data_IF_940110159415
#
_entry.id   IF_940110159415
#
_cell.length_a   1.000
_cell.length_b   1.000
_cell.length_c   1.000
_cell.angle_alpha   90.00
_cell.angle_beta   90.00
_cell.angle_gamma   90.00
#
_symmetry.space_group_name_H-M   'P 1'
#
loop_
_entity.id
_entity.type
_entity.pdbx_description
1 polymer ?
#
# COMPACT_ATOMS: atom_id res chain seq x y z
N UNK A 1 7.35 -1.76 3.87
CA UNK A 1 5.29 -2.24 2.79
C UNK A 1 4.82 -1.51 4.00
N UNK A 2 3.80 -1.37 3.78
CA UNK A 2 2.61 -0.44 4.69
C UNK A 2 2.13 -1.47 4.64
N UNK A 3 1.61 -2.67 4.16
CA UNK A 3 0.94 -3.85 3.99
C UNK A 3 1.35 -5.07 5.22
N UNK A 4 0.41 -5.64 5.66
CA UNK A 4 0.38 -6.94 6.32
C UNK A 4 -0.19 -7.97 6.22
N UNK A 5 0.21 -8.65 6.08
CA UNK A 5 -0.92 -10.43 5.68
C UNK A 5 -1.85 -10.57 6.56
N UNK A 6 -1.80 -10.08 7.75
CA UNK A 6 -3.00 -10.26 9.07
C UNK A 6 -3.91 -9.13 9.17
N UNK A 7 -3.79 -7.70 8.39
CA UNK A 7 -4.46 -6.70 8.68
C UNK A 7 -4.26 -5.65 7.39
N UNK A 8 -5.49 -5.26 7.43
CA UNK A 8 -5.80 -3.97 6.40
C UNK A 8 -5.70 -2.79 6.95
N UNK A 9 -4.87 -2.86 8.55
CA UNK A 9 -5.36 -1.87 9.03
C UNK A 9 -4.19 -1.45 9.48
N UNK A 10 -3.38 0.45 9.57
CA UNK A 10 -2.49 0.99 9.68
C UNK A 10 -2.61 1.43 11.16
N UNK A 11 -1.54 1.37 11.86
CA UNK A 11 -1.49 2.14 13.19
C UNK A 11 -0.83 3.22 13.00
N UNK A 12 -1.40 4.27 13.85
CA UNK A 12 -0.22 5.40 14.07
C UNK A 12 -0.11 6.01 15.68
N UNK A 13 0.70 5.88 16.03
CA UNK A 13 0.79 6.23 17.70
C UNK A 13 0.94 7.82 17.71
N UNK A 14 0.19 8.66 18.45
CA UNK A 14 0.02 9.87 18.57
C UNK A 14 0.02 10.32 20.12
N UNK A 15 1.10 10.84 20.71
CA UNK A 15 1.43 11.57 21.96
C UNK A 15 1.23 13.23 22.10
N UNK A 16 0.60 13.64 23.29
CA UNK A 16 0.41 14.79 23.29
C UNK A 16 1.02 15.56 25.04
N UNK A 17 1.37 16.22 25.22
CA UNK A 17 2.02 17.32 26.37
C UNK A 17 3.67 17.38 26.27
N UNK A 18 4.89 17.70 27.05
CA UNK A 18 5.90 18.00 26.73
C UNK A 18 6.72 18.84 26.02
N UNK A 19 6.07 19.66 24.82
CA UNK A 19 6.74 20.49 24.03
C UNK A 19 5.66 20.89 23.12
N UNK A 20 6.39 21.52 21.98
CA UNK A 20 5.93 21.78 20.75
C UNK A 20 5.93 20.36 19.98
N UNK A 21 4.65 19.79 19.70
CA UNK A 21 4.83 18.44 19.26
C UNK A 21 5.36 18.93 17.15
N UNK A 22 5.04 18.00 16.30
CA UNK A 22 5.92 18.10 14.86
C UNK A 22 5.04 18.66 14.44
N UNK A 23 5.16 19.33 13.55
CA UNK A 23 4.32 20.02 12.76
C UNK A 23 4.49 20.27 11.64
N UNK A 24 3.67 20.15 10.54
CA UNK A 24 4.25 20.06 8.89
C UNK A 24 4.82 21.33 8.31
N UNK A 25 5.87 21.34 7.52
CA UNK A 25 6.32 22.24 7.57
C UNK A 25 5.70 23.56 6.40
N UNK A 26 5.30 24.34 6.47
CA UNK A 26 4.74 25.66 5.88
C UNK A 26 5.36 26.36 4.83
N UNK A 27 5.29 26.30 3.40
CA UNK A 27 5.80 27.21 2.51
C UNK A 27 5.18 27.79 1.91
N UNK A 28 5.37 28.93 1.10
CA UNK A 28 4.87 30.15 0.63
C UNK A 28 4.90 29.70 -1.67
N UNK A 29 3.90 29.67 -1.72
CA UNK A 29 2.84 28.73 -3.27
C UNK A 29 4.15 30.24 -3.98
N UNK A 30 4.37 31.35 -3.56
CA UNK A 30 4.20 32.44 -4.14
C UNK A 30 6.12 32.63 -4.33
N UNK A 31 6.96 32.38 -5.31
CA UNK A 31 8.21 32.31 -5.50
C UNK A 31 8.02 33.14 -7.25
N UNK A 32 9.00 33.29 -7.70
CA UNK A 32 10.05 33.64 -9.17
C UNK A 32 8.78 32.70 -10.42
N UNK A 33 8.26 33.22 -10.88
CA UNK A 33 7.96 32.14 -12.08
C UNK A 33 8.74 31.59 -13.23
N UNK A 34 9.19 30.67 -12.59
CA UNK A 34 10.16 29.81 -13.74
C UNK A 34 9.28 28.97 -14.94
N UNK A 35 10.10 27.82 -15.20
CA UNK A 35 9.54 26.81 -16.26
C UNK A 35 7.90 26.57 -15.93
N UNK A 36 7.04 26.87 -16.66
CA UNK A 36 5.68 26.08 -16.86
C UNK A 36 5.87 23.81 -17.00
N UNK A 37 5.40 23.29 -15.67
CA UNK A 37 5.44 22.12 -15.59
C UNK A 37 3.96 21.89 -15.76
N UNK A 38 3.15 21.54 -16.85
CA UNK A 38 1.84 20.80 -16.63
C UNK A 38 1.57 19.55 -17.30
N UNK A 39 3.13 19.06 -17.27
CA UNK A 39 2.45 17.45 -17.20
C UNK A 39 4.05 16.52 -17.07
N UNK A 40 3.92 15.49 -16.53
CA UNK A 40 5.25 14.51 -15.78
C UNK A 40 5.12 13.60 -16.60
N UNK A 41 6.43 12.77 -16.95
CA UNK A 41 6.91 11.52 -17.04
C UNK A 41 6.24 10.71 -15.35
N UNK A 42 5.23 9.96 -15.18
CA UNK A 42 4.78 9.14 -14.22
C UNK A 42 4.95 7.69 -14.12
N UNK A 43 5.24 6.97 -13.33
CA UNK A 43 5.16 5.64 -13.05
C UNK A 43 3.94 5.21 -11.85
N UNK A 44 2.85 4.66 -12.69
CA UNK A 44 1.67 4.25 -11.38
C UNK A 44 1.65 2.71 -11.49
N UNK A 45 1.59 2.01 -10.09
CA UNK A 45 1.06 0.68 -10.02
C UNK A 45 -0.27 0.54 -9.81
N UNK A 46 -0.41 -0.74 -10.41
CA UNK A 46 -1.79 -1.20 -9.97
C UNK A 46 -1.85 -2.64 -9.58
N UNK A 47 -2.24 -3.14 -8.34
CA UNK A 47 -2.39 -4.21 -7.88
C UNK A 47 -4.05 -4.46 -7.23
N UNK A 48 -4.36 -5.51 -6.51
CA UNK A 48 -5.47 -5.77 -5.85
C UNK A 48 -5.12 -7.04 -5.27
N UNK A 49 -5.59 -7.10 -3.82
CA UNK A 49 -5.54 -7.84 -2.97
C UNK A 49 -6.62 -9.20 -3.10
N UNK A 50 -7.24 -9.73 -4.23
CA UNK A 50 -8.30 -10.67 -4.08
C UNK A 50 -7.98 -11.68 -3.64
N UNK A 51 -6.73 -12.37 -3.77
CA UNK A 51 -6.77 -14.20 -3.53
C UNK A 51 -5.34 -13.90 -2.59
N UNK A 52 -5.58 -14.80 -1.59
CA UNK A 52 -5.02 -15.33 -0.56
C UNK A 52 -4.08 -16.88 -1.49
N UNK A 53 -2.67 -16.89 -1.33
CA UNK A 53 -2.23 -18.33 -2.22
C UNK A 53 -1.12 -18.19 -2.09
N UNK A 54 -0.84 -19.59 -1.06
CA UNK A 54 0.47 -20.43 -0.65
C UNK A 54 1.68 -20.52 -1.62
N UNK A 55 2.67 -20.23 -2.12
CA UNK A 55 3.33 -20.28 -3.06
C UNK A 55 4.62 -21.18 -1.90
N UNK A 56 4.33 -22.60 -1.90
CA UNK A 56 5.48 -23.18 -1.11
C UNK A 56 6.98 -23.41 -1.61
N UNK A 57 7.15 -23.13 -2.85
CA UNK A 57 8.60 -22.98 -3.29
C UNK A 57 9.39 -22.08 -3.81
N UNK A 58 9.01 -20.81 -2.76
CA UNK A 58 9.51 -19.58 -3.16
C UNK A 58 9.53 -19.14 -1.86
N UNK A 59 10.91 -18.57 -1.52
CA UNK A 59 11.75 -18.33 -0.16
C UNK A 59 11.55 -17.00 -0.41
N UNK A 60 11.60 -15.93 -0.98
CA UNK A 60 11.39 -14.84 -1.39
C UNK A 60 10.07 -14.57 -1.70
N UNK A 61 9.25 -14.51 -1.33
CA UNK A 61 7.58 -14.07 -1.36
C UNK A 61 7.12 -12.57 -0.35
N UNK A 62 7.18 -11.65 -1.32
CA UNK A 62 6.70 -10.44 -0.40
C UNK A 62 5.57 -10.24 0.29
N UNK A 63 4.71 -10.97 -0.55
CA UNK A 63 3.03 -11.21 -0.01
C UNK A 63 2.20 -12.66 -0.48
N UNK A 64 1.59 -13.31 0.64
CA UNK A 64 0.88 -13.97 -0.25
C UNK A 64 -0.60 -13.86 -0.79
N UNK A 65 -0.95 -12.61 -1.23
CA UNK A 65 -1.83 -11.86 -1.88
C UNK A 65 -1.83 -11.38 -3.43
N UNK A 66 -2.53 -11.77 -3.96
CA UNK A 66 -2.69 -11.40 -5.80
C UNK A 66 -4.00 -11.12 -6.03
N UNK A 67 -3.72 -10.58 -7.09
CA UNK A 67 -4.70 -9.57 -7.90
C UNK A 67 -5.16 -10.88 -8.89
N UNK A 68 -4.88 -11.46 -9.92
CA UNK A 68 -5.66 -12.59 -10.48
C UNK A 68 -4.77 -13.51 -10.81
N UNK A 69 -6.02 -14.77 -11.00
CA UNK A 69 -5.21 -16.09 -11.54
C UNK A 69 -5.88 -16.97 -12.74
N UNK A 70 -4.99 -17.21 -13.45
CA UNK A 70 -4.94 -17.66 -14.66
C UNK A 70 -4.68 -19.38 -14.97
N UNK A 71 -5.87 -19.79 -15.40
CA UNK A 71 -5.47 -21.53 -15.74
C UNK A 71 -5.33 -21.95 -16.97
N UNK A 72 -4.64 -22.82 -17.33
CA UNK A 72 -4.46 -23.30 -18.77
C UNK A 72 -5.73 -23.60 -19.59
N UNK A 73 -5.31 -22.47 -21.13
CA UNK A 73 -6.15 -22.67 -21.62
C UNK A 73 -7.41 -20.93 -20.89
N UNK A 74 -7.56 -20.77 -20.27
CA UNK A 74 -8.26 -19.55 -20.21
C UNK A 74 -7.73 -18.09 -20.47
N UNK A 75 -8.49 -17.13 -21.03
CA UNK A 75 -8.01 -15.59 -21.02
C UNK A 75 -8.64 -15.21 -19.51
N UNK A 76 -8.27 -14.27 -19.11
CA UNK A 76 -8.58 -13.24 -17.69
C UNK A 76 -8.36 -11.67 -18.36
N UNK A 77 -8.99 -10.80 -17.93
CA UNK A 77 -8.80 -9.47 -18.49
C UNK A 77 -9.05 -8.54 -16.71
N UNK A 78 -8.15 -8.11 -16.72
CA UNK A 78 -7.68 -6.72 -15.35
C UNK A 78 -8.41 -5.35 -16.09
N UNK A 79 -8.64 -4.88 -15.08
CA UNK A 79 -9.00 -3.36 -15.56
C UNK A 79 -8.21 -2.25 -14.30
N UNK A 80 -7.65 -1.83 -15.27
CA UNK A 80 -6.72 -0.13 -14.32
C UNK A 80 -7.19 1.08 -15.41
N UNK A 81 -7.70 2.18 -14.24
CA UNK A 81 -7.71 3.66 -15.05
C UNK A 81 -6.70 4.13 -14.48
N UNK A 82 -6.72 4.88 -16.18
CA UNK A 82 -5.26 6.04 -15.99
C UNK A 82 -6.09 7.43 -16.28
N UNK A 83 -5.60 8.81 -15.74
CA UNK A 83 -6.18 9.93 -15.86
C UNK A 83 -4.97 10.47 -16.33
N UNK A 84 -5.21 11.83 -17.24
CA UNK A 84 -4.17 12.80 -18.12
C UNK A 84 -3.32 11.65 -18.89
N UNK A 85 -4.04 10.83 -19.73
CA UNK A 85 -2.97 10.70 -20.49
C UNK A 85 -2.78 11.07 -21.49
N UNK A 86 -1.35 11.82 -21.98
CA UNK A 86 -1.12 12.27 -23.46
C UNK A 86 -0.52 11.09 -24.02
N UNK A 87 -1.40 10.84 -25.21
CA UNK A 87 -1.40 9.82 -26.01
C UNK A 87 -0.26 9.74 -27.13
N UNK A 88 0.73 10.46 -26.95
CA UNK A 88 2.21 11.08 -27.86
C UNK A 88 3.12 10.85 -26.79
N UNK A 89 3.89 9.95 -26.95
CA UNK A 89 5.42 9.21 -26.42
C UNK A 89 5.05 7.79 -25.95
N UNK A 90 6.03 6.91 -26.05
CA UNK A 90 6.30 5.32 -25.15
C UNK A 90 5.55 4.95 -24.30
N UNK A 91 5.17 4.09 -24.35
CA UNK A 91 4.15 3.76 -22.94
C UNK A 91 5.08 2.48 -22.34
N UNK A 92 5.80 2.26 -20.87
CA UNK A 92 6.77 1.31 -20.50
C UNK A 92 5.80 0.86 -19.92
N UNK A 93 5.68 -0.80 -19.91
CA UNK A 93 4.98 -1.88 -19.12
C UNK A 93 5.70 -3.17 -18.47
N UNK A 94 5.39 -2.93 -17.22
CA UNK A 94 6.03 -3.95 -16.22
C UNK A 94 4.92 -4.85 -15.88
N UNK A 95 4.92 -5.92 -15.71
CA UNK A 95 4.19 -6.73 -15.36
C UNK A 95 4.87 -7.96 -14.45
N UNK A 96 4.15 -8.19 -12.89
CA UNK A 96 4.82 -9.10 -11.94
C UNK A 96 3.78 -10.69 -11.71
N UNK A 97 4.25 -11.22 -12.24
CA UNK A 97 3.59 -13.41 -12.34
C UNK A 97 4.52 -13.73 -11.19
N UNK A 98 3.93 -15.32 -10.88
CA UNK A 98 4.21 -16.07 -10.50
C UNK A 98 3.99 -17.15 -11.14
N UNK A 99 4.22 -18.60 -11.49
CA UNK A 99 4.03 -19.45 -11.53
C UNK A 99 3.24 -20.34 -10.27
N UNK A 100 2.29 -20.50 -10.23
CA UNK A 100 1.29 -21.26 -9.32
C UNK A 100 1.58 -23.19 -9.43
N UNK A 101 1.67 -23.41 -10.22
CA UNK A 101 2.01 -24.69 -10.70
C UNK A 101 3.61 -25.09 -11.11
N UNK A 102 4.10 -26.36 -10.71
CA UNK A 102 5.13 -26.86 -11.17
C UNK A 102 5.72 -27.25 -12.60
N UNK A 103 5.04 -26.75 -13.48
CA UNK A 103 4.64 -26.93 -14.92
C UNK A 103 5.26 -26.13 -15.81
N UNK A 104 5.35 -26.31 -17.13
CA UNK A 104 5.93 -25.39 -18.04
C UNK A 104 4.27 -23.64 -18.06
N UNK A 105 4.76 -22.53 -18.64
CA UNK A 105 3.81 -21.30 -18.17
C UNK A 105 3.70 -21.10 -19.52
N UNK A 106 3.15 -20.71 -20.01
CA UNK A 106 3.16 -19.92 -21.57
C UNK A 106 1.40 -18.91 -21.26
N UNK A 107 2.52 -17.51 -21.78
CA UNK A 107 1.62 -16.61 -21.27
C UNK A 107 1.37 -15.38 -22.67
N UNK A 108 0.39 -15.14 -22.83
CA UNK A 108 0.12 -14.13 -24.33
C UNK A 108 -0.24 -12.68 -23.12
N UNK A 109 0.56 -11.60 -23.71
CA UNK A 109 -0.66 -10.54 -22.57
C UNK A 109 -0.76 -9.55 -23.83
N UNK A 110 -2.06 -8.62 -23.90
CA UNK A 110 -2.45 -7.70 -24.72
C UNK A 110 -3.04 -6.71 -23.66
N UNK A 111 -2.23 -5.16 -24.21
CA UNK A 111 -2.78 -4.05 -23.60
C UNK A 111 -3.74 -3.76 -24.37
N UNK A 112 -4.71 -3.16 -24.13
CA UNK A 112 -6.01 -2.55 -24.67
C UNK A 112 -6.25 -3.19 -26.00
N UNK A 113 -6.49 -4.41 -26.42
CA UNK A 113 -5.94 -5.62 -27.55
C UNK A 113 -4.90 -5.43 -28.18
N UNK A 114 -4.03 -4.92 -28.18
CA UNK A 114 -2.62 -4.53 -28.81
C UNK A 114 -1.66 -6.06 -28.26
N UNK A 115 -1.09 -6.98 -28.83
CA UNK A 115 -0.58 -7.49 -28.56
C UNK A 115 1.17 -6.79 -27.55
N UNK A 116 1.47 -7.12 -26.17
CA UNK A 116 2.20 -6.67 -26.02
C UNK A 116 3.20 -7.52 -25.26
N UNK A 117 3.18 -8.89 -25.05
CA UNK A 117 3.66 -9.93 -25.13
C UNK A 117 3.67 -11.37 -25.04
N UNK A 118 4.73 -11.89 -25.29
CA UNK A 118 4.85 -13.45 -25.18
C UNK A 118 5.60 -14.15 -24.28
N UNK A 119 5.72 -14.84 -23.56
CA UNK A 119 6.32 -14.82 -22.27
C UNK A 119 6.07 -16.95 -22.44
N UNK A 120 7.18 -17.29 -22.25
CA UNK A 120 7.80 -18.56 -21.04
C UNK A 120 8.35 -19.22 -19.80
N UNK A 121 8.03 -19.41 -19.28
CA UNK A 121 8.96 -20.13 -17.85
C UNK A 121 7.99 -21.05 -17.44
N UNK A 122 8.89 -21.87 -16.07
CA UNK A 122 8.31 -23.03 -15.88
C UNK A 122 8.84 -22.82 -14.28
N UNK A 123 7.88 -23.73 -13.80
CA UNK A 123 7.84 -23.75 -11.96
C UNK A 123 7.06 -22.85 -11.23
N UNK A 124 7.17 -23.60 -10.31
CA UNK A 124 6.65 -21.94 -9.13
C UNK A 124 7.56 -20.86 -8.99
N UNK A 125 7.44 -20.34 -9.26
CA UNK A 125 9.14 -19.16 -9.90
C UNK A 125 8.71 -17.45 -10.19
N UNK A 126 9.10 -16.70 -9.82
CA UNK A 126 8.99 -15.42 -9.70
C UNK A 126 9.12 -14.93 -11.60
N UNK A 127 8.23 -14.19 -12.45
CA UNK A 127 8.46 -13.70 -13.43
C UNK A 127 8.11 -12.52 -13.99
N UNK A 128 8.75 -11.37 -13.68
CA UNK A 128 8.91 -9.78 -14.52
C UNK A 128 8.69 -10.07 -15.91
N UNK A 129 8.06 -9.53 -16.61
CA UNK A 129 7.73 -8.99 -18.10
C UNK A 129 7.87 -7.63 -18.39
N UNK A 130 8.54 -6.97 -18.82
CA UNK A 130 8.98 -5.57 -18.89
C UNK A 130 8.75 -5.10 -20.83
N UNK A 131 8.52 -4.08 -21.22
CA UNK A 131 8.44 -3.83 -22.54
C UNK A 131 8.13 -2.29 -22.83
N UNK A 132 8.59 -1.65 -24.50
CA UNK A 132 7.84 -0.60 -24.50
C UNK A 132 6.94 -1.03 -25.91
N UNK A 133 5.81 -0.16 -25.34
CA UNK A 133 4.35 0.17 -26.10
C UNK A 133 4.73 1.03 -27.12
N UNK A 134 4.28 1.02 -28.32
CA UNK A 134 3.78 2.24 -29.10
C UNK A 134 2.75 3.43 -28.51
N UNK A 135 2.97 4.62 -29.08
CA UNK A 135 2.56 5.63 -28.28
C UNK A 135 1.01 5.45 -29.18
N UNK A 136 0.43 5.97 -28.23
CA UNK A 136 -1.78 6.16 -28.40
C UNK A 136 -2.11 4.45 -28.27
N UNK A 137 -1.28 3.63 -27.44
CA UNK A 137 -1.78 2.39 -26.62
C UNK A 137 -2.85 2.87 -25.63
N UNK A 138 -2.47 3.82 -24.41
CA UNK A 138 -3.68 3.77 -23.33
C UNK A 138 -4.24 5.20 -23.96
N UNK A 139 -5.36 4.62 -22.76
CA UNK A 139 -6.67 5.61 -22.98
C UNK A 139 -6.25 6.01 -22.03
N UNK A 140 -6.83 7.85 -21.90
CA UNK A 140 -7.80 8.13 -20.86
C UNK A 140 -8.96 7.94 -20.27
N UNK A 141 -8.97 6.79 -18.88
CA UNK A 141 -9.99 6.69 -18.20
C UNK A 141 -9.36 4.85 -18.22
N UNK A 142 -10.39 4.09 -19.02
CA UNK A 142 -10.37 2.43 -18.62
C UNK A 142 -8.83 1.87 -19.40
N UNK A 143 -8.41 1.47 -19.05
CA UNK A 143 -7.36 0.52 -19.96
C UNK A 143 -7.64 -1.24 -19.07
N UNK A 144 -7.29 -1.53 -20.01
CA UNK A 144 -7.55 -3.27 -19.65
C UNK A 144 -5.71 -4.21 -19.86
N UNK A 145 -5.50 -5.16 -19.33
CA UNK A 145 -4.88 -6.05 -19.84
C UNK A 145 -5.12 -7.39 -19.77
N UNK A 146 -4.69 -7.81 -20.80
CA UNK A 146 -5.23 -9.18 -21.09
C UNK A 146 -3.99 -10.30 -21.20
N UNK A 147 -4.51 -11.32 -20.09
CA UNK A 147 -3.62 -12.26 -20.17
C UNK A 147 -4.50 -13.55 -20.65
N UNK A 148 -3.68 -14.56 -21.74
CA UNK A 148 -4.03 -15.55 -22.29
C UNK A 148 -2.92 -16.70 -21.81
N UNK A 149 -3.59 -17.96 -20.89
CA UNK A 149 -2.60 -19.01 -21.38
C UNK A 149 -3.09 -19.72 -22.36
N UNK A 150 -1.66 -20.42 -23.13
CA UNK A 150 -1.87 -20.75 -24.12
C UNK A 150 -1.62 -22.34 -23.55
N UNK A 151 -2.77 -22.88 -24.44
CA UNK A 151 -2.70 -24.60 -24.79
C UNK A 151 -1.47 -25.04 -26.24
N UNK A 152 -0.38 -25.27 -25.84
CA UNK A 152 0.70 -25.93 -26.52
C UNK A 152 0.60 -27.31 -26.46
N UNK A 153 1.25 -27.94 -27.64
CA UNK A 153 1.35 -29.60 -27.56
C UNK A 153 2.29 -30.34 -26.52
N UNK A 154 2.99 -29.15 -25.65
CA UNK A 154 4.08 -30.19 -24.87
C UNK A 154 3.07 -29.02 -23.22
N UNK A 155 2.59 -28.88 -23.45
CA UNK A 155 1.26 -28.16 -22.03
C UNK A 155 0.81 -29.18 -21.32
N UNK A 156 0.97 -29.21 -20.10
CA UNK A 156 0.99 -30.14 -19.09
C UNK A 156 -0.55 -30.14 -18.67
N UNK A 157 -1.25 -30.83 -17.90
CA UNK A 157 -2.86 -31.31 -17.52
C UNK A 157 -3.15 -29.78 -17.24
N UNK A 158 -1.94 -29.45 -16.00
CA UNK A 158 -2.52 -28.41 -15.05
C UNK A 158 -1.41 -26.74 -15.39
N UNK A 159 -1.88 -26.14 -15.72
CA UNK A 159 -0.84 -24.72 -15.96
C UNK A 159 -1.90 -23.72 -14.89
N UNK A 160 -1.50 -23.20 -14.05
CA UNK A 160 -1.56 -22.02 -12.92
C UNK A 160 -0.70 -21.10 -12.86
N UNK A 161 -1.06 -19.81 -12.88
CA UNK A 161 -0.23 -18.62 -13.74
C UNK A 161 -1.20 -17.90 -12.43
N UNK A 162 -0.66 -16.66 -11.51
CA UNK A 162 -0.72 -15.45 -10.71
C UNK A 162 -0.56 -14.22 -11.42
N UNK A 163 -1.02 -13.33 -11.28
CA UNK A 163 -0.96 -12.20 -11.36
C UNK A 163 -0.72 -11.12 -10.01
N UNK A 164 0.59 -10.17 -10.00
CA UNK A 164 0.44 -9.76 -8.75
C UNK A 164 0.26 -8.30 -8.98
N UNK A 165 1.18 -7.73 -9.76
CA UNK A 165 0.77 -6.54 -10.10
C UNK A 165 1.11 -5.44 -11.10
N UNK A 166 0.70 -4.37 -11.71
CA UNK A 166 0.72 -4.07 -13.45
C UNK A 166 1.51 -2.33 -12.56
N UNK A 167 2.85 -2.47 -13.59
CA UNK A 167 3.19 -0.89 -13.90
C UNK A 167 3.12 -0.43 -14.70
N UNK A 168 2.92 1.10 -15.39
CA UNK A 168 2.74 1.46 -16.57
C UNK A 168 3.30 2.75 -16.16
N UNK A 169 4.65 3.56 -17.17
CA UNK A 169 5.38 4.56 -17.45
C UNK A 169 4.73 5.66 -18.29
N UNK A 170 4.22 6.46 -18.11
CA UNK A 170 3.33 7.10 -18.95
C UNK A 170 3.61 8.67 -19.07
N UNK A 171 3.52 9.39 -20.28
CA UNK A 171 3.32 11.05 -20.09
C UNK A 171 2.39 11.27 -19.39
N UNK A 172 2.09 12.16 -17.87
CA UNK A 172 0.36 12.57 -18.20
C UNK A 172 1.01 13.97 -17.61
N UNK A 173 -0.70 14.21 -18.28
CA UNK A 173 -0.85 15.96 -18.00
C UNK A 173 -1.26 15.97 -16.46
N UNK A 174 -1.28 16.92 -15.90
CA UNK A 174 -1.43 17.36 -14.34
C UNK A 174 -3.01 18.06 -14.44
N UNK A 175 -4.18 16.92 -14.28
CA UNK A 175 -5.12 17.54 -14.16
C UNK A 175 -5.39 16.30 -12.74
N UNK A 176 -6.29 17.70 -12.14
CA UNK A 176 -6.93 16.40 -10.96
C UNK A 176 -8.61 15.37 -11.66
N UNK A 177 -8.41 14.46 -11.10
CA UNK A 177 -9.53 13.94 -11.14
C UNK A 177 -10.35 13.54 -9.99
N UNK A 178 -11.23 13.68 -9.96
CA UNK A 178 -12.41 13.65 -8.36
C UNK A 178 -11.32 14.90 -7.60
N UNK A 179 -11.30 15.90 -7.96
CA UNK A 179 -10.56 16.75 -7.22
C UNK A 179 -9.26 16.63 -6.04
N UNK A 180 -8.18 15.32 -6.96
CA UNK A 180 -7.67 14.99 -6.26
C UNK A 180 -6.70 14.67 -7.35
N UNK A 181 -5.12 15.15 -7.12
CA UNK A 181 -3.53 14.66 -8.35
C UNK A 181 -2.58 14.32 -7.25
N UNK A 182 -2.07 13.61 -7.42
CA UNK A 182 -0.60 13.03 -7.14
C UNK A 182 0.34 12.73 -7.94
N UNK A 183 1.35 13.26 -7.88
CA UNK A 183 2.51 13.19 -9.13
C UNK A 183 3.85 13.15 -8.38
N UNK A 184 4.69 12.37 -8.94
CA UNK A 184 5.58 12.61 -8.68
C UNK A 184 6.70 13.41 -9.72
N UNK A 185 7.16 14.98 -9.25
CA UNK A 185 7.88 15.89 -9.88
C UNK A 185 9.11 15.32 -10.94
N UNK A 186 9.16 16.07 -12.50
CA UNK A 186 10.99 15.84 -12.37
C UNK A 186 11.89 15.89 -11.87
N UNK A 187 12.78 15.87 -12.30
CA UNK A 187 14.19 15.98 -11.13
C UNK A 187 14.72 17.12 -11.33
N UNK A 188 14.32 18.38 -11.55
CA UNK A 188 14.73 19.84 -11.59
C UNK A 188 15.04 20.32 -10.56
N UNK A 189 16.61 21.02 -10.36
CA UNK A 189 16.85 21.85 -9.39
C UNK A 189 17.03 23.50 -9.61
N UNK A 190 15.82 23.42 -10.05
CA UNK A 190 15.23 25.08 -10.51
C UNK A 190 13.76 25.48 -10.33
N UNK A 191 13.48 26.42 -10.13
CA UNK A 191 12.38 27.17 -10.18
C UNK A 191 11.39 26.83 -11.00
N UNK A 192 10.14 26.43 -10.96
CA UNK A 192 9.08 25.73 -11.99
C UNK A 192 7.94 26.46 -11.19
N UNK A 193 6.64 26.80 -12.16
CA UNK A 193 5.70 27.00 -12.24
C UNK A 193 4.73 25.73 -12.45
N UNK A 194 3.93 25.18 -11.32
CA UNK A 194 3.08 23.93 -11.69
C UNK A 194 1.64 24.48 -12.07
N UNK A 195 1.44 23.56 -12.86
CA UNK A 195 -0.26 24.22 -13.64
C UNK A 195 -0.90 22.64 -13.64
N UNK A 196 -1.63 22.75 -12.56
CA UNK A 196 -2.87 21.56 -12.72
C UNK A 196 -4.15 21.75 -12.68
N UNK A 197 -4.76 21.51 -13.50
CA UNK A 197 -6.46 22.04 -14.11
C UNK A 197 -6.52 20.76 -13.42
N UNK A 198 -8.09 20.87 -13.65
CA UNK A 198 -9.55 20.11 -13.19
C UNK A 198 -10.24 19.68 -11.70
N UNK A 199 -9.99 20.71 -11.05
CA UNK A 199 -10.14 21.10 -9.74
C UNK A 199 -11.97 21.30 -10.08
N UNK A 200 -12.64 21.18 -9.22
CA UNK A 200 -14.22 21.34 -9.13
C UNK A 200 -14.46 22.45 -8.26
N UNK A 201 -13.18 22.94 -7.28
CA UNK A 201 -13.96 24.33 -6.47
C UNK A 201 -12.59 24.66 -6.45
N UNK A 202 -12.75 26.39 -5.58
CA UNK A 202 -11.23 26.87 -5.21
C UNK A 202 -10.43 26.78 -4.06
N UNK A 203 -11.43 25.74 -2.93
CA UNK A 203 -10.48 25.07 -1.98
C UNK A 203 -9.78 24.15 -2.35
N UNK A 204 -8.30 24.07 -2.32
CA UNK A 204 -7.51 23.42 -2.78
C UNK A 204 -6.47 23.40 -2.03
N UNK A 205 -5.71 22.22 -1.40
CA UNK A 205 -4.64 22.23 -0.70
C UNK A 205 -3.59 21.00 -1.20
N UNK A 206 -2.21 21.70 -1.23
CA UNK A 206 -0.99 21.08 -1.95
C UNK A 206 0.00 20.70 -0.71
N UNK A 207 0.26 19.29 -0.75
CA UNK A 207 1.42 18.50 0.07
C UNK A 207 2.33 18.14 -0.75
N UNK A 208 3.68 18.05 -0.45
CA UNK A 208 4.89 17.51 -0.33
C UNK A 208 5.86 16.61 0.30
N UNK A 209 6.15 15.60 -0.27
CA UNK A 209 7.05 14.93 0.67
C UNK A 209 8.02 15.78 1.69
N UNK A 210 8.34 14.85 2.65
CA UNK A 210 9.32 15.72 4.02
C UNK A 210 8.12 16.50 4.71
N UNK A 211 6.82 16.06 4.68
CA UNK A 211 5.66 16.91 5.63
C UNK A 211 5.37 18.22 5.19
N UNK A 212 5.57 18.92 3.90
CA UNK A 212 5.41 20.17 3.50
C UNK A 212 4.23 20.72 3.19
N UNK A 213 3.15 22.10 3.92
CA UNK A 213 2.32 22.29 3.29
C UNK A 213 2.46 23.66 2.30
N UNK A 214 1.58 23.80 1.38
CA UNK A 214 1.83 25.28 0.92
C UNK A 214 0.85 26.12 1.01
N UNK A 215 1.19 27.51 1.26
CA UNK A 215 0.00 28.75 1.53
C UNK A 215 0.24 29.59 0.48
N UNK A 216 -0.81 30.14 0.73
CA UNK A 216 -1.04 31.03 -0.78
C UNK A 216 -0.75 30.78 -2.27
N UNK A 217 -1.34 29.51 -1.74
CA UNK A 217 -1.67 28.93 -3.30
C UNK A 217 -2.82 29.82 -4.64
N UNK A 218 -2.04 30.29 -5.71
CA UNK A 218 -3.06 31.29 -6.67
C UNK A 218 -3.74 29.90 -7.86
N UNK A 219 -5.16 30.34 -7.20
CA UNK A 219 -6.15 29.69 -7.61
C UNK A 219 -7.16 30.16 -8.52
N UNK A 220 -7.48 29.90 -9.66
CA UNK A 220 -7.89 31.01 -10.61
C UNK A 220 -9.35 30.06 -11.53
N UNK A 221 -10.20 30.57 -11.81
CA UNK A 221 -11.80 29.54 -12.74
C UNK A 221 -10.58 29.56 -13.87
N UNK A 222 -11.12 28.57 -14.88
CA UNK A 222 -10.47 27.96 -15.99
C UNK A 222 -11.62 27.08 -16.58
N UNK A 223 -12.56 27.64 -17.42
CA UNK A 223 -13.66 27.02 -17.94
C UNK A 223 -14.61 27.03 -17.10
N UNK A 224 -15.10 25.89 -16.91
CA UNK A 224 -16.01 25.37 -15.96
C UNK A 224 -15.57 24.76 -14.47
N UNK A 225 -13.94 24.75 -14.43
CA UNK A 225 -13.59 24.46 -13.15
C UNK A 225 -12.10 25.45 -12.46
N UNK A 226 -11.40 24.94 -12.09
CA UNK A 226 -10.21 25.31 -11.61
C UNK A 226 -9.00 25.16 -12.00
N UNK A 227 -8.04 26.45 -11.91
CA UNK A 227 -6.20 25.89 -12.44
C UNK A 227 -6.03 26.54 -11.38
N UNK A 228 -5.01 25.66 -10.51
CA UNK A 228 -3.97 25.46 -9.38
C UNK A 228 -2.29 25.98 -10.38
N UNK A 229 -2.12 26.83 -9.60
CA UNK A 229 -0.52 27.85 -9.39
C UNK A 229 0.05 27.63 -8.56
N UNK A 230 1.69 27.45 -8.37
CA UNK A 230 2.62 27.06 -7.57
C UNK A 230 3.24 26.97 -7.97
N UNK A 231 4.74 27.59 -7.68
CA UNK A 231 6.00 27.45 -7.69
C UNK A 231 7.16 26.73 -6.61
N UNK A 232 8.01 26.20 -7.11
CA UNK A 232 8.62 25.17 -6.32
C UNK A 232 9.99 24.61 -7.13
N UNK A 233 11.34 24.41 -5.85
CA UNK A 233 12.25 23.75 -6.45
C UNK A 233 11.92 22.22 -6.44
N UNK A 234 11.52 21.56 -7.21
CA UNK A 234 11.04 19.87 -7.17
C UNK A 234 11.92 19.33 -6.22
N UNK A 235 12.98 18.87 -7.73
CA UNK A 235 13.91 18.04 -6.73
C UNK A 235 13.51 16.66 -7.29
N UNK A 236 12.78 16.14 -7.95
CA UNK A 236 12.06 14.53 -8.13
C UNK A 236 10.75 14.35 -6.69
N UNK A 237 10.53 15.53 -5.98
CA UNK A 237 9.59 15.24 -5.04
C UNK A 237 8.32 14.64 -5.17
N UNK A 238 7.65 13.76 -4.56
CA UNK A 238 6.07 14.00 -5.23
C UNK A 238 5.15 14.90 -4.19
N UNK A 239 4.24 15.11 -5.46
CA UNK A 239 3.39 15.89 -4.60
C UNK A 239 1.88 15.35 -4.62
N UNK A 240 0.64 16.12 -3.73
CA UNK A 240 -0.85 15.53 -3.49
C UNK A 240 -0.94 16.80 -3.30
N UNK A 241 -2.40 17.43 -4.57
CA UNK A 241 -2.84 18.45 -4.35
C UNK A 241 -4.53 17.80 -4.62
N UNK A 242 -4.89 18.23 -3.76
CA UNK A 242 -6.62 18.06 -3.21
C UNK A 242 -7.48 19.05 -2.87
N UNK A 243 -8.75 18.75 -2.74
CA UNK A 243 -9.50 19.37 -2.12
C UNK A 243 -9.67 19.16 -0.62
N UNK A 244 -9.92 19.69 0.19
CA UNK A 244 -10.28 18.93 2.18
C UNK A 244 -11.22 17.96 2.06
N UNK A 245 -12.04 17.91 1.19
CA UNK A 245 -12.51 16.33 1.72
C UNK A 245 -12.46 15.11 1.08
N UNK A 246 -11.16 15.30 0.17
CA UNK A 246 -10.57 13.74 -0.30
C UNK A 246 -9.65 13.53 0.71
N UNK A 247 -9.37 14.01 1.74
CA UNK A 247 -8.59 13.85 3.26
C UNK A 247 -8.98 12.40 4.02
N UNK A 248 -8.42 11.61 3.69
CA UNK A 248 -8.26 10.19 4.33
C UNK A 248 -8.80 10.60 5.36
N UNK A 249 -9.46 9.58 6.63
CA UNK A 249 -10.33 10.02 8.17
C UNK A 249 -9.48 8.74 8.32
N UNK A 250 -8.88 8.45 9.84
CA UNK A 250 -8.62 7.24 10.15
C UNK A 250 -9.64 6.91 10.59
N UNK A 251 -10.03 5.20 10.56
CA UNK A 251 -11.33 4.46 10.75
C UNK A 251 -11.45 4.68 11.88
N UNK A 252 -10.76 4.35 12.64
CA UNK A 252 -10.48 4.95 14.27
C UNK A 252 -10.04 5.36 14.79
N UNK A 253 -10.18 6.37 16.46
CA UNK A 253 -8.90 7.10 16.91
C UNK A 253 -9.51 7.04 18.52
N UNK A 254 -8.74 6.03 19.07
CA UNK A 254 -9.28 5.45 20.48
C UNK A 254 -7.61 6.68 21.34
N UNK A 255 -7.75 6.24 22.44
CA UNK A 255 -6.59 7.27 23.99
C UNK A 255 -6.12 5.17 24.48
N UNK A 256 -5.32 4.96 24.03
CA UNK A 256 -4.75 3.79 25.15
C UNK A 256 -4.38 4.20 26.42
N UNK A 257 -4.41 3.41 26.42
CA UNK A 257 -3.94 2.55 28.06
C UNK A 257 -3.05 1.96 28.33
N UNK A 258 -1.59 2.14 28.23
CA UNK A 258 -0.43 1.69 28.24
C UNK A 258 -0.75 0.32 28.98
N UNK A 259 0.43 -1.15 28.72
CA UNK A 259 0.49 -2.17 29.43
C UNK A 259 1.88 -2.10 30.22
N UNK A 260 2.33 -3.55 30.50
CA UNK A 260 3.72 -3.41 30.99
C UNK A 260 4.47 -4.63 31.09
N UNK A 261 3.63 -5.51 29.99
CA UNK A 261 4.00 -6.51 29.42
C UNK A 261 5.54 -7.14 29.30
N UNK A 262 6.60 -6.32 28.95
CA UNK A 262 7.83 -6.00 29.09
C UNK A 262 8.36 -5.82 30.36
N UNK A 263 7.55 -5.46 31.10
CA UNK A 263 8.30 -5.35 32.58
C UNK A 263 8.91 -6.95 32.75
N UNK A 264 10.07 -7.12 33.21
CA UNK A 264 10.93 -8.36 33.79
C UNK A 264 10.40 -8.81 35.12
N UNK A 265 9.50 -7.93 36.19
CA UNK A 265 8.78 -8.04 37.24
C UNK A 265 7.57 -9.04 37.05
N UNK A 266 7.22 -9.29 36.11
CA UNK A 266 5.72 -9.52 35.87
C UNK A 266 6.03 -11.43 36.38
N UNK A 267 5.32 -12.30 36.42
CA UNK A 267 5.27 -13.55 36.76
C UNK A 267 3.49 -14.27 36.73
N UNK A 268 3.70 -15.66 35.80
CA UNK A 268 2.79 -16.45 35.80
C UNK A 268 2.97 -17.81 35.37
N UNK A 269 2.11 -18.70 36.09
CA UNK A 269 2.35 -20.14 35.51
C UNK A 269 1.28 -20.49 35.12
N UNK A 270 -0.03 -19.45 34.63
CA UNK A 270 -1.03 -19.74 33.60
C UNK A 270 -1.48 -17.97 33.33
N UNK A 271 -1.11 -18.24 31.85
CA UNK A 271 -1.26 -16.92 31.13
C UNK A 271 -2.94 -17.11 30.60
N UNK A 272 -3.59 -15.76 30.32
CA UNK A 272 -5.06 -15.54 29.84
C UNK A 272 -4.65 -14.98 28.61
N UNK A 273 -4.60 -15.21 27.59
CA UNK A 273 -5.01 -14.40 26.69
C UNK A 273 -5.86 -14.39 26.09
N UNK A 274 -7.17 -12.75 25.93
CA UNK A 274 -8.04 -12.55 25.92
C UNK A 274 -8.34 -11.57 24.87
N UNK A 275 -9.41 -11.99 24.14
CA UNK A 275 -9.52 -10.27 23.67
C UNK A 275 -10.30 -9.16 24.14
N UNK A 276 -10.05 -8.08 24.30
CA UNK A 276 -10.58 -6.33 24.99
C UNK A 276 -12.39 -6.47 25.32
N UNK A 277 -13.13 -7.27 24.48
CA UNK A 277 -14.45 -7.38 25.01
C UNK A 277 -14.92 -8.30 25.94
N UNK A 278 -13.81 -9.74 26.36
CA UNK A 278 -14.21 -10.41 26.80
C UNK A 278 -13.48 -10.35 28.26
N UNK A 279 -12.17 -9.37 28.38
CA UNK A 279 -12.08 -9.20 29.78
C UNK A 279 -12.38 -9.49 31.18
N UNK A 280 -14.09 -8.99 30.43
CA UNK A 280 -14.38 -9.27 32.00
C UNK A 280 -15.36 -10.26 32.48
N UNK A 281 -15.67 -11.17 31.15
CA UNK A 281 -15.96 -12.62 31.06
C UNK A 281 -15.09 -13.41 31.89
N UNK A 282 -13.80 -13.29 31.68
CA UNK A 282 -12.67 -13.93 31.89
C UNK A 282 -12.65 -14.00 33.09
N UNK A 283 -12.67 -12.69 34.01
CA UNK A 283 -12.36 -12.82 35.36
C UNK A 283 -12.65 -14.03 36.49
N UNK A 284 -14.24 -14.10 35.90
CA UNK A 284 -14.29 -15.78 36.94
C UNK A 284 -13.44 -17.04 36.91
N UNK A 285 -13.19 -17.36 35.40
CA UNK A 285 -12.09 -18.26 35.33
C UNK A 285 -10.84 -18.11 35.71
N UNK A 286 -10.16 -16.47 35.49
CA UNK A 286 -9.42 -16.44 36.23
C UNK A 286 -9.29 -16.80 38.03
N UNK A 287 -10.23 -16.00 38.08
CA UNK A 287 -10.25 -16.41 40.03
C UNK A 287 -10.64 -18.12 40.37
N UNK A 288 -10.91 -18.69 39.70
CA UNK A 288 -10.89 -19.87 39.66
C UNK A 288 -9.46 -20.61 40.05
N UNK A 289 -9.01 -20.63 38.33
CA UNK A 289 -7.47 -20.75 38.52
C UNK A 289 -6.32 -20.55 39.21
N UNK A 290 -6.77 -19.21 40.13
CA UNK A 290 -5.94 -18.37 40.69
C UNK A 290 -5.86 -18.99 42.45
N UNK A 291 -6.31 -20.09 42.38
CA UNK A 291 -6.43 -21.05 43.76
C UNK A 291 -5.35 -22.18 43.63
N UNK A 292 -4.77 -22.76 42.66
CA UNK A 292 -3.68 -23.40 42.23
C UNK A 292 -2.77 -22.72 41.78
N UNK A 293 -2.81 -21.39 41.21
CA UNK A 293 -2.10 -21.14 39.86
C UNK A 293 -1.66 -19.96 39.98
N UNK A 294 -0.58 -19.10 40.15
CA UNK A 294 -0.32 -17.68 39.62
C UNK A 294 -0.86 -17.37 38.43
N UNK A 295 -2.02 -16.26 37.94
CA UNK A 295 -2.37 -16.49 36.61
C UNK A 295 -1.95 -15.02 36.58
N UNK A 296 -1.88 -14.42 35.30
CA UNK A 296 -2.14 -13.10 34.48
C UNK A 296 -2.62 -13.03 33.55
N UNK A 297 -3.59 -12.36 33.04
CA UNK A 297 -4.86 -12.24 31.98
C UNK A 297 -4.08 -10.60 31.48
N UNK A 298 -4.39 -10.80 30.05
CA UNK A 298 -3.54 -10.06 29.41
C UNK A 298 -4.53 -9.68 28.13
N UNK A 299 -4.64 -8.44 27.65
CA UNK A 299 -5.61 -7.90 25.73
C UNK A 299 -4.42 -8.62 25.02
N UNK A 300 -4.92 -9.28 23.87
CA UNK A 300 -4.57 -9.46 22.87
C UNK A 300 -4.11 -7.99 22.46
N UNK A 301 -4.83 -6.76 22.06
CA UNK A 301 -4.53 -5.68 21.89
C UNK A 301 -3.04 -5.31 22.83
N UNK A 302 -2.64 -4.91 23.70
CA UNK A 302 -2.13 -4.71 24.61
C UNK A 302 -0.65 -5.76 24.26
N UNK A 303 -0.92 -7.03 23.59
CA UNK A 303 0.41 -7.68 22.98
C UNK A 303 0.75 -7.17 21.54
N UNK A 304 -0.28 -6.57 21.08
CA UNK A 304 0.06 -5.84 19.86
C UNK A 304 0.66 -4.59 19.70
N UNK A 305 0.06 -4.03 20.94
CA UNK A 305 0.73 -2.44 21.08
C UNK A 305 2.09 -2.77 21.51
N UNK A 306 2.17 -3.53 21.84
CA UNK A 306 4.48 -3.18 22.64
C UNK A 306 4.86 -4.79 22.34
N UNK A 307 3.88 -5.36 21.50
CA UNK A 307 5.52 -6.29 20.77
C UNK A 307 5.16 -6.11 19.18
N UNK A 308 4.36 -5.44 18.46
CA UNK A 308 4.09 -5.13 17.03
C UNK A 308 3.52 -3.79 16.80
N UNK A 309 3.54 -2.40 17.93
CA UNK A 309 3.21 -0.87 17.39
C UNK A 309 1.62 -1.00 17.09
N UNK A 310 0.94 -2.03 17.99
CA UNK A 310 -0.38 -2.23 17.86
C UNK A 310 -1.01 -2.17 16.51
N UNK A 311 -0.10 -3.07 15.31
CA UNK A 311 -0.35 -4.01 14.36
C UNK A 311 -0.71 -5.28 14.58
N UNK A 312 -1.75 -5.93 14.40
CA UNK A 312 -2.20 -7.39 14.70
C UNK A 312 -1.36 -8.18 13.85
N UNK A 313 -0.55 -9.35 14.25
CA UNK A 313 0.39 -10.05 14.16
C UNK A 313 0.16 -11.32 15.09
N UNK A 314 -0.54 -12.24 14.51
CA UNK A 314 0.23 -13.93 15.04
C UNK A 314 2.11 -13.57 15.67
N UNK A 315 2.82 -13.36 14.69
CA UNK A 315 4.28 -13.30 15.62
C UNK A 315 4.23 -12.25 17.00
N UNK A 316 3.81 -11.48 17.07
CA UNK A 316 3.30 -10.84 18.26
C UNK A 316 3.14 -11.70 19.28
N UNK A 317 2.07 -12.31 19.08
CA UNK A 317 2.08 -13.02 19.98
C UNK A 317 2.99 -13.93 20.54
N UNK A 318 3.66 -14.80 19.46
CA UNK A 318 4.39 -15.85 19.96
C UNK A 318 5.53 -14.90 20.31
N UNK A 319 6.02 -13.48 19.70
CA UNK A 319 7.31 -13.12 20.53
C UNK A 319 7.11 -12.44 22.01
N UNK A 320 6.05 -12.41 22.50
CA UNK A 320 5.46 -12.11 23.65
C UNK A 320 5.29 -13.17 24.55
N UNK A 321 4.95 -14.30 23.95
CA UNK A 321 4.54 -15.88 24.85
C UNK A 321 6.49 -16.09 24.92
N UNK A 322 7.31 -15.94 23.95
CA UNK A 322 9.06 -15.99 24.39
C UNK A 322 9.56 -15.48 25.23
N UNK A 323 8.93 -13.74 25.09
CA UNK A 323 9.64 -13.04 26.16
C UNK A 323 9.32 -12.82 27.95
N UNK A 324 7.94 -13.79 27.56
CA UNK A 324 7.52 -14.06 29.25
C UNK A 324 7.88 -15.12 29.32
N UNK A 325 8.39 -16.16 28.82
CA UNK A 325 8.44 -17.45 29.26
C UNK A 325 10.39 -17.01 29.87
N UNK A 326 11.17 -16.33 29.06
CA UNK A 326 12.86 -15.98 28.85
C UNK A 326 13.11 -14.62 30.11
N UNK A 327 12.40 -13.72 30.57
CA UNK A 327 12.66 -12.87 31.12
C UNK A 327 11.57 -12.31 32.20
N UNK A 328 10.46 -13.02 32.27
CA UNK A 328 9.64 -12.65 33.36
C UNK A 328 10.11 -13.95 34.66
N UNK A 329 9.77 -13.36 35.86
CA UNK A 329 10.20 -14.05 37.19
C UNK A 329 9.56 -14.86 37.38
N UNK A 330 10.09 -16.07 37.86
CA UNK A 330 9.49 -17.41 38.12
C UNK A 330 8.74 -17.52 39.14
N UNK A 331 7.54 -18.33 38.96
CA UNK A 331 7.34 -19.25 38.40
C UNK A 331 7.25 -18.44 36.64
N UNK A 332 7.95 -19.02 35.76
CA UNK A 332 7.37 -18.87 34.28
C UNK A 332 6.25 -19.50 33.10
N UNK A 333 5.34 -18.72 32.43
CA UNK A 333 4.45 -19.43 32.15
C UNK A 333 4.53 -21.09 31.71
N UNK A 334 3.47 -21.28 31.99
CA UNK A 334 3.34 -23.50 31.52
C UNK A 334 2.70 -23.85 30.78
N UNK A 335 1.48 -22.58 30.92
CA UNK A 335 0.07 -22.60 30.72
C UNK A 335 -0.38 -21.52 29.93
N UNK A 336 -1.25 -21.71 28.63
CA UNK A 336 -1.74 -20.41 27.69
C UNK A 336 -2.48 -20.88 27.57
#
# INVERSE_FOLDING_TARGET
SYRDDYTDLNVYWLTWGSGRGERMALKDARGELGRIVDRCRVKERFERDRMRIGLGYISELDSSLFWESISLGEAKRVRFDLYGVIPKGETKLRVLFYGRSLTPHHLKLYLNGVPAGDMRWSGQTRKEFETTLPAGILRNGANFLTMRSVLDAQSADVDQIVLDWIDVEYTKKLVAHDDLLSFKSPDLKEDVTFRISGFSGRDVEVYRDGWVKFTNLKIERDGTGYLLEFTDIPGGARYIALSPDHKLKPVKIEMDTPSSLRDPSNSADYLIITSDNLTDAVRKFALYRSRRLKVYVTKVSDIYDEFNHGLLSPKAIGDFLRYAYFHWRRPAPSYV
#
